data_IF_742499768567
#
_entry.id   IF_742499768567
#
_cell.length_a   1.000
_cell.length_b   1.000
_cell.length_c   1.000
_cell.angle_alpha   90.00
_cell.angle_beta   90.00
_cell.angle_gamma   90.00
#
_symmetry.space_group_name_H-M   'P 1'
#
loop_
_entity.id
_entity.type
_entity.pdbx_description
1 polymer ?
#
# COMPACT_ATOMS: atom_id res chain seq x y z
N UNK A 1 -5.38 19.94 27.46
CA UNK A 1 -5.56 18.84 26.20
C UNK A 1 -5.17 18.91 24.95
N UNK A 2 -3.97 18.01 24.35
CA UNK A 2 -3.70 18.79 23.28
C UNK A 2 -4.74 18.00 22.37
N UNK A 3 -4.60 17.94 20.62
CA UNK A 3 -5.23 17.67 19.70
C UNK A 3 -5.38 16.16 19.34
N UNK A 4 -3.72 15.59 19.86
CA UNK A 4 -4.22 14.06 19.95
C UNK A 4 -5.09 13.35 20.79
N UNK A 5 -5.27 14.20 22.34
CA UNK A 5 -5.79 13.73 22.95
C UNK A 5 -7.64 13.92 23.06
N UNK A 6 -7.60 15.21 21.89
CA UNK A 6 -9.08 15.18 21.87
C UNK A 6 -9.54 14.03 20.60
N UNK A 7 -8.76 13.87 19.36
CA UNK A 7 -8.66 12.93 18.28
C UNK A 7 -9.18 11.69 18.89
N UNK A 8 -8.10 10.52 20.17
CA UNK A 8 -8.46 9.64 21.23
C UNK A 8 -9.58 9.38 21.76
N UNK A 9 -9.82 10.75 22.61
CA UNK A 9 -11.60 10.61 23.01
C UNK A 9 -12.74 10.45 21.99
N UNK A 10 -12.57 11.26 20.74
CA UNK A 10 -13.66 10.79 19.85
C UNK A 10 -13.38 9.74 19.25
N UNK A 11 -12.03 9.27 19.05
CA UNK A 11 -12.11 7.75 18.47
C UNK A 11 -12.60 6.76 19.67
N UNK A 12 -11.90 6.67 20.63
CA UNK A 12 -12.67 5.67 21.86
C UNK A 12 -14.15 6.01 21.93
N UNK A 13 -15.14 7.15 21.33
CA UNK A 13 -16.53 7.33 21.45
C UNK A 13 -16.81 5.98 20.99
N UNK A 14 -16.19 6.69 19.72
CA UNK A 14 -16.98 6.04 18.51
C UNK A 14 -16.98 4.35 18.26
N UNK A 15 -15.65 3.43 19.19
CA UNK A 15 -15.07 2.17 19.53
C UNK A 15 -15.90 1.60 20.29
N UNK A 16 -16.37 2.42 21.45
CA UNK A 16 -17.61 1.80 21.95
C UNK A 16 -18.77 1.98 21.79
N UNK A 17 -19.08 2.85 20.72
CA UNK A 17 -20.57 2.67 19.65
C UNK A 17 -20.37 1.76 19.09
N UNK A 18 -19.37 1.15 18.32
CA UNK A 18 -19.53 -0.08 17.12
C UNK A 18 -19.04 -1.19 17.72
N UNK A 19 -18.90 -1.10 18.99
CA UNK A 19 -18.60 -2.72 19.83
C UNK A 19 -19.90 -2.67 20.58
N UNK A 20 -20.64 -1.68 21.42
CA UNK A 20 -22.10 -1.96 21.30
C UNK A 20 -23.02 -2.60 20.49
N UNK A 21 -22.60 -2.51 19.33
CA UNK A 21 -23.27 -3.01 17.63
C UNK A 21 -22.92 -4.00 17.17
N UNK A 22 -22.17 -4.82 17.91
CA UNK A 22 -21.19 -6.48 17.40
C UNK A 22 -19.57 -5.92 16.39
N UNK A 23 -19.39 -4.66 15.95
CA UNK A 23 -18.57 -4.11 15.23
C UNK A 23 -17.46 -3.51 15.98
N UNK A 24 -16.03 -4.07 15.36
CA UNK A 24 -14.63 -3.19 15.42
C UNK A 24 -14.45 -2.10 14.88
N UNK A 25 -13.87 -0.98 15.36
CA UNK A 25 -12.89 -0.01 14.97
C UNK A 25 -11.53 -0.44 13.57
N UNK A 26 -11.72 0.14 12.65
CA UNK A 26 -10.83 -0.43 11.94
C UNK A 26 -10.20 1.55 11.66
N UNK A 27 -9.08 2.12 11.65
CA UNK A 27 -8.54 3.56 11.74
C UNK A 27 -7.22 3.07 11.13
N UNK A 28 -6.80 4.00 10.17
CA UNK A 28 -5.37 4.92 9.76
C UNK A 28 -4.46 4.99 10.87
N UNK A 29 -3.02 5.00 10.95
CA UNK A 29 -2.30 4.92 11.64
C UNK A 29 -1.97 6.00 12.88
N UNK A 30 -2.95 7.36 12.37
CA UNK A 30 -3.07 8.03 13.56
C UNK A 30 -3.84 7.93 14.92
N UNK A 31 -4.45 6.86 14.51
CA UNK A 31 -4.68 6.58 15.84
C UNK A 31 -4.64 6.41 17.20
N UNK A 32 -3.20 5.58 16.59
CA UNK A 32 -2.22 5.30 17.48
C UNK A 32 -1.66 6.63 18.47
N UNK A 33 -1.78 8.05 18.27
CA UNK A 33 -1.15 9.35 17.93
C UNK A 33 -2.04 9.41 19.86
N UNK A 34 -2.60 9.43 20.19
CA UNK A 34 -2.98 9.43 21.46
C UNK A 34 -3.41 8.16 22.35
N UNK A 35 -3.24 6.78 21.47
CA UNK A 35 -3.72 5.36 22.44
C UNK A 35 -5.08 4.96 21.65
N UNK A 36 -4.98 3.93 21.34
CA UNK A 36 -6.37 3.38 20.88
C UNK A 36 -5.92 2.00 21.59
N UNK A 37 -7.61 1.47 21.56
CA UNK A 37 -7.46 -0.13 22.22
C UNK A 37 -6.87 -1.38 21.59
N UNK A 38 -6.94 -2.46 22.31
CA UNK A 38 -6.28 -3.44 21.39
C UNK A 38 -7.47 -4.56 20.40
N UNK A 39 -8.47 -3.86 20.59
CA UNK A 39 -9.45 -4.05 19.31
C UNK A 39 -9.38 -3.27 18.69
N UNK A 40 -8.74 -2.36 18.21
CA UNK A 40 -9.08 -1.87 16.66
C UNK A 40 -7.79 -2.42 16.02
N UNK A 41 -8.38 -2.26 14.90
CA UNK A 41 -7.19 -2.56 13.52
C UNK A 41 -7.04 -1.24 13.21
N UNK A 42 -5.47 -1.17 12.98
CA UNK A 42 -4.51 -0.04 12.46
C UNK A 42 -4.09 -0.60 10.96
N UNK A 43 -4.47 0.70 10.08
CA UNK A 43 -4.00 0.69 8.73
C UNK A 43 -2.95 1.38 8.72
N UNK A 44 -1.41 1.01 8.83
CA UNK A 44 -0.27 1.48 8.63
C UNK A 44 0.20 2.31 7.02
N UNK A 45 -0.09 3.31 7.16
CA UNK A 45 -0.11 4.23 5.83
C UNK A 45 1.26 4.89 5.42
N UNK A 46 1.79 5.55 6.70
CA UNK A 46 2.74 6.21 6.87
C UNK A 46 4.14 5.35 6.85
N UNK A 47 4.15 4.60 5.80
CA UNK A 47 5.38 3.54 6.28
C UNK A 47 4.88 2.22 7.22
N UNK A 48 5.82 1.93 7.50
CA UNK A 48 5.70 0.49 8.53
C UNK A 48 5.64 0.99 9.75
N UNK A 49 6.02 2.03 10.34
CA UNK A 49 6.19 2.00 11.83
C UNK A 49 5.01 1.69 12.66
N UNK A 50 4.12 2.48 12.10
CA UNK A 50 2.74 2.60 12.67
C UNK A 50 2.41 1.12 13.58
N UNK A 51 2.24 0.36 11.92
CA UNK A 51 2.33 -1.09 11.88
C UNK A 51 2.80 -2.19 13.07
N UNK A 52 4.46 -1.41 13.08
CA UNK A 52 5.06 -2.41 14.09
C UNK A 52 4.85 -2.30 15.46
N UNK A 53 4.63 -1.08 15.30
CA UNK A 53 4.22 -0.16 16.89
C UNK A 53 2.70 -0.86 16.78
N UNK A 54 1.78 -0.80 16.55
CA UNK A 54 0.48 -1.78 16.55
C UNK A 54 0.40 -3.24 17.02
N UNK A 55 1.18 -3.86 15.96
CA UNK A 55 1.51 -5.31 16.57
C UNK A 55 2.15 -5.44 17.75
N UNK A 56 3.11 -4.37 17.97
CA UNK A 56 3.71 -4.84 19.35
C UNK A 56 2.80 -4.43 20.76
N UNK A 57 1.90 -3.82 20.52
CA UNK A 57 0.48 -3.78 20.98
C UNK A 57 -0.59 -4.48 21.18
N UNK A 58 -0.19 -5.59 20.18
CA UNK A 58 -0.82 -6.72 20.52
C UNK A 58 -2.24 -6.07 19.37
N UNK A 59 -2.62 -5.03 18.50
CA UNK A 59 -3.13 -4.56 17.48
C UNK A 59 -3.75 -5.71 16.42
N UNK A 60 -4.42 -5.87 15.81
CA UNK A 60 -3.87 -6.72 14.69
C UNK A 60 -4.17 -5.20 13.04
N UNK A 61 -3.37 -5.38 12.05
CA UNK A 61 -2.88 -4.66 11.43
C UNK A 61 -2.36 -4.94 9.48
N UNK A 62 -3.67 -3.52 9.23
CA UNK A 62 -3.16 -3.96 7.58
C UNK A 62 -2.17 -2.96 6.96
N UNK A 63 -1.25 -3.51 6.45
CA UNK A 63 0.06 -2.86 6.26
C UNK A 63 -0.47 -1.95 4.49
N UNK A 64 -0.49 -0.69 4.95
CA UNK A 64 -0.86 0.49 3.22
C UNK A 64 0.55 1.21 3.24
N UNK A 65 1.84 1.15 3.19
CA UNK A 65 2.40 1.82 3.17
C UNK A 65 2.63 2.89 1.70
N UNK A 66 2.52 4.06 1.77
CA UNK A 66 2.35 4.82 0.95
C UNK A 66 3.55 4.45 -0.10
N UNK A 67 4.65 4.29 0.42
CA UNK A 67 5.95 4.11 -0.43
C UNK A 67 6.42 2.90 -0.89
N UNK A 68 5.24 1.23 -0.96
CA UNK A 68 5.17 0.64 -1.84
C UNK A 68 3.84 0.50 -2.47
N UNK A 69 2.77 1.07 -1.94
CA UNK A 69 1.45 0.69 -2.53
C UNK A 69 0.51 1.79 -1.95
N UNK A 70 0.67 3.18 -2.92
CA UNK A 70 0.04 4.19 -3.12
C UNK A 70 0.17 4.13 -5.04
N UNK A 71 -1.00 3.47 -5.21
CA UNK A 71 -0.76 3.42 -6.90
C UNK A 71 -1.00 4.53 -7.50
N UNK A 72 -1.60 5.69 -7.32
CA UNK A 72 -1.47 7.42 -7.17
C UNK A 72 -0.31 7.92 -7.70
N UNK A 73 1.23 7.34 -6.80
CA UNK A 73 2.01 7.83 -6.79
C UNK A 73 3.09 7.17 -8.45
N UNK A 74 3.79 7.98 -8.68
CA UNK A 74 4.59 7.59 -10.19
C UNK A 74 5.24 6.02 -9.86
N UNK A 75 5.30 5.81 -10.88
CA UNK A 75 5.94 4.25 -11.58
C UNK A 75 6.92 4.23 -12.02
N UNK A 76 8.11 5.47 -12.58
CA UNK A 76 8.98 5.56 -13.17
C UNK A 76 9.32 7.02 -12.59
N UNK A 77 11.10 6.89 -13.17
CA UNK A 77 12.14 8.15 -12.84
C UNK A 77 12.04 8.94 -14.21
N UNK A 78 11.65 8.53 -15.33
CA UNK A 78 11.71 9.19 -16.39
C UNK A 78 11.09 10.12 -16.99
N UNK A 79 11.96 11.41 -16.69
CA UNK A 79 11.15 12.91 -16.64
C UNK A 79 10.08 13.03 -17.95
N UNK A 80 10.49 12.69 -19.11
CA UNK A 80 9.58 12.34 -19.68
C UNK A 80 8.27 11.50 -20.19
N UNK A 81 8.22 10.86 -18.91
CA UNK A 81 7.11 9.94 -18.98
C UNK A 81 6.10 10.36 -17.82
N UNK A 82 7.33 11.23 -17.04
CA UNK A 82 6.57 11.29 -15.47
C UNK A 82 5.48 12.03 -15.55
N UNK A 83 5.58 13.29 -16.71
CA UNK A 83 4.02 14.09 -17.09
C UNK A 83 3.23 13.70 -17.78
N UNK A 84 3.05 12.12 -18.14
CA UNK A 84 1.95 11.81 -18.54
C UNK A 84 1.43 10.66 -17.06
N UNK A 85 2.09 11.03 -16.15
CA UNK A 85 1.14 10.43 -15.09
C UNK A 85 0.34 11.32 -13.86
N UNK A 86 -0.41 11.25 -13.60
CA UNK A 86 -1.11 11.92 -12.73
C UNK A 86 -0.85 11.24 -11.05
N UNK A 87 -0.14 12.03 -10.38
CA UNK A 87 -0.61 11.76 -8.59
C UNK A 87 -1.28 12.86 -7.71
N UNK A 88 -1.86 12.03 -6.94
CA UNK A 88 -2.57 12.84 -5.82
C UNK A 88 -1.64 14.00 -4.97
N UNK A 89 -0.37 13.73 -4.59
CA UNK A 89 0.13 14.29 -4.26
C UNK A 89 1.55 15.26 -4.45
N UNK A 90 1.18 16.36 -4.59
CA UNK A 90 2.93 17.14 -4.79
C UNK A 90 3.74 16.59 -6.02
N UNK A 91 5.21 17.50 -6.04
CA UNK A 91 6.19 17.33 -6.97
C UNK A 91 6.62 15.71 -7.40
N UNK A 92 7.40 15.37 -8.27
CA UNK A 92 7.68 14.13 -8.39
C UNK A 92 9.26 14.64 -7.01
N UNK A 93 9.52 14.98 -7.35
CA UNK A 93 10.94 15.00 -5.93
C UNK A 93 10.11 14.96 -4.46
N UNK A 94 8.97 14.93 -4.14
CA UNK A 94 8.17 15.05 -2.70
C UNK A 94 7.44 13.47 -2.44
N UNK A 95 7.26 12.80 -3.50
CA UNK A 95 6.89 11.08 -3.07
C UNK A 95 7.91 10.13 -3.88
N UNK A 96 7.55 9.30 -2.93
CA UNK A 96 8.46 7.81 -3.88
C UNK A 96 7.90 7.53 -5.15
N UNK A 97 8.43 7.12 -5.48
CA UNK A 97 8.18 6.24 -6.51
C UNK A 97 8.23 4.76 -6.10
N UNK A 98 6.95 4.19 -7.00
CA UNK A 98 6.52 3.30 -6.35
C UNK A 98 6.45 2.32 -7.92
N UNK A 99 7.70 1.39 -8.26
CA UNK A 99 7.74 1.06 -9.30
C UNK A 99 7.11 -0.52 -9.22
N UNK A 100 6.85 -1.32 -9.99
CA UNK A 100 6.45 -3.06 -9.89
C UNK A 100 8.14 -3.77 -9.08
N UNK A 101 9.15 -3.59 -9.32
CA UNK A 101 10.13 -3.39 -8.46
C UNK A 101 10.24 -3.37 -6.92
N UNK A 102 10.00 -1.79 -6.95
CA UNK A 102 9.77 -1.85 -5.27
C UNK A 102 8.39 -2.18 -4.60
N UNK A 103 7.01 -2.21 -4.74
CA UNK A 103 5.95 -3.28 -4.99
C UNK A 103 5.74 -4.58 -4.45
N UNK A 104 7.08 -5.18 -5.44
CA UNK A 104 7.47 -6.53 -5.06
C UNK A 104 8.44 -6.67 -4.13
N UNK A 105 9.22 -6.04 -3.52
CA UNK A 105 9.90 -6.15 -2.52
C UNK A 105 9.31 -5.90 -0.78
N UNK A 106 8.35 -5.25 -0.63
CA UNK A 106 8.34 -4.78 0.40
C UNK A 106 7.41 -6.67 0.93
N UNK A 107 8.57 -6.38 2.48
CA UNK A 107 7.88 -7.22 3.33
C UNK A 107 7.31 -6.86 4.40
N UNK A 108 5.76 -7.39 4.86
CA UNK A 108 4.51 -7.29 5.70
C UNK A 108 5.36 -7.30 7.30
N UNK A 109 6.41 -8.17 7.12
CA UNK A 109 6.76 -8.90 8.84
C UNK A 109 8.19 -8.55 8.93
N UNK A 110 8.86 -7.38 8.27
CA UNK A 110 10.07 -6.97 8.77
C UNK A 110 10.13 -6.31 9.71
N UNK A 111 11.13 -6.30 10.69
CA UNK A 111 10.86 -5.90 12.34
C UNK A 111 10.07 -6.42 13.90
N UNK A 112 9.54 -7.58 12.90
CA UNK A 112 8.60 -8.43 13.68
C UNK A 112 8.64 -9.83 14.10
N UNK A 113 8.30 -10.01 15.44
CA UNK A 113 8.84 -11.53 15.71
C UNK A 113 7.67 -12.51 15.45
N UNK A 114 7.78 -13.83 15.80
CA UNK A 114 6.72 -14.81 15.23
C UNK A 114 5.29 -14.53 15.48
N UNK A 115 5.12 -14.22 16.86
CA UNK A 115 4.08 -13.66 18.25
C UNK A 115 3.33 -12.40 17.25
N UNK A 116 3.99 -11.37 16.91
CA UNK A 116 3.69 -10.21 16.20
C UNK A 116 3.44 -10.25 14.73
N UNK A 117 3.77 -11.61 13.92
CA UNK A 117 3.58 -11.43 12.84
C UNK A 117 2.03 -11.96 12.43
N UNK A 118 1.38 -13.01 13.49
CA UNK A 118 0.37 -13.16 13.66
C UNK A 118 -0.66 -12.04 13.74
N UNK A 119 0.19 -10.68 14.20
CA UNK A 119 -1.19 -9.34 14.32
C UNK A 119 -1.57 -8.84 12.54
N UNK A 120 -0.74 -9.43 11.59
CA UNK A 120 -0.61 -8.41 9.96
C UNK A 120 -1.77 -9.57 9.98
N UNK A 121 -2.43 -8.93 9.39
CA UNK A 121 -4.20 -9.47 8.38
C UNK A 121 -3.72 -9.88 7.01
N UNK A 122 -2.92 -8.85 6.38
CA UNK A 122 -2.54 -8.46 5.39
C UNK A 122 -2.17 -7.00 5.09
N UNK A 123 -1.76 -7.10 3.38
CA UNK A 123 -1.49 -5.96 2.91
C UNK A 123 -2.67 -5.18 2.04
N UNK A 124 -2.77 -3.66 2.13
CA UNK A 124 -3.58 -3.42 0.59
C UNK A 124 -3.02 -2.11 0.00
N UNK A 125 -3.65 -1.81 -0.96
CA UNK A 125 -3.09 -0.91 -1.80
C UNK A 125 -3.88 0.08 -2.63
N UNK A 126 -3.73 1.21 -2.48
CA UNK A 126 -4.52 2.51 -2.55
C UNK A 126 -3.74 2.90 -3.89
N UNK A 127 -5.27 3.67 -4.77
CA UNK A 127 -5.66 4.41 -5.45
C UNK A 127 -6.28 5.52 -5.64
N UNK A 128 -5.95 6.48 -5.00
CA UNK A 128 -6.60 7.77 -5.14
C UNK A 128 -7.04 8.54 -6.04
N UNK A 129 -8.23 8.92 -6.29
CA UNK A 129 -8.40 9.04 -7.71
C UNK A 129 -8.03 10.70 -7.95
N UNK A 130 -8.12 11.41 -7.40
CA UNK A 130 -8.26 13.07 -6.80
C UNK A 130 -7.95 13.54 -8.76
N UNK A 131 -6.81 13.35 -9.21
CA UNK A 131 -6.30 13.64 -10.44
C UNK A 131 -6.78 12.40 -11.63
N UNK A 132 -7.09 11.44 -11.84
CA UNK A 132 -7.13 10.78 -12.46
C UNK A 132 -8.62 10.62 -13.02
N UNK A 133 -9.04 11.39 -14.56
CA UNK A 133 -9.94 11.64 -15.06
C UNK A 133 -10.53 10.69 -15.83
N UNK A 134 -10.36 9.55 -15.83
CA UNK A 134 -10.88 8.63 -16.65
C UNK A 134 -10.70 7.10 -16.17
N UNK A 135 -11.26 5.58 -16.36
CA UNK A 135 -11.00 4.49 -15.86
C UNK A 135 -9.60 4.18 -16.72
N UNK A 136 -9.14 4.61 -17.72
CA UNK A 136 -8.03 4.02 -18.59
C UNK A 136 -6.84 4.45 -17.65
N UNK A 137 -6.61 5.55 -16.91
CA UNK A 137 -5.83 6.44 -16.21
C UNK A 137 -5.83 5.23 -15.30
N UNK A 138 -7.00 4.97 -14.71
CA UNK A 138 -6.52 3.98 -13.32
C UNK A 138 -6.22 2.65 -13.40
N UNK A 139 -6.52 2.02 -14.62
CA UNK A 139 -5.92 0.97 -15.21
C UNK A 139 -4.04 1.21 -15.06
N UNK A 140 -3.96 2.12 -16.19
CA UNK A 140 -2.62 2.29 -16.39
C UNK A 140 -1.86 2.63 -14.76
N UNK A 141 -2.12 3.25 -13.94
CA UNK A 141 -1.43 3.54 -12.61
C UNK A 141 -1.68 2.33 -12.20
N UNK A 142 -2.59 1.63 -12.11
CA UNK A 142 -3.07 0.32 -11.31
C UNK A 142 -1.94 -0.66 -11.59
N UNK A 143 -2.00 -0.82 -13.34
CA UNK A 143 -1.33 -2.08 -13.33
C UNK A 143 -0.11 -1.91 -14.26
N UNK A 144 1.08 -3.16 -14.18
CA UNK A 144 0.99 -4.39 -13.46
C UNK A 144 1.40 -4.10 -11.98
N UNK A 145 1.72 -2.89 -11.46
CA UNK A 145 1.92 -3.51 -10.03
C UNK A 145 1.06 -4.01 -8.66
N UNK A 146 -0.70 -3.79 -9.42
CA UNK A 146 -1.48 -5.27 -8.73
C UNK A 146 -1.02 -6.51 -8.21
N UNK A 147 -0.22 -6.56 -9.70
CA UNK A 147 0.16 -8.18 -9.38
C UNK A 147 1.43 -8.36 -8.41
N UNK A 148 2.28 -7.27 -8.04
CA UNK A 148 3.32 -7.22 -7.61
C UNK A 148 2.83 -7.51 -5.92
N UNK A 149 1.89 -6.18 -5.55
CA UNK A 149 1.07 -6.79 -4.33
C UNK A 149 0.25 -7.93 -4.15
N UNK A 150 -0.22 -8.28 -5.43
CA UNK A 150 -1.03 -9.93 -4.96
C UNK A 150 0.01 -10.91 -4.48
N UNK A 151 1.53 -10.92 -5.37
CA UNK A 151 2.24 -11.41 -4.97
C UNK A 151 2.70 -11.50 -3.43
N UNK A 152 3.35 -10.22 -2.89
CA UNK A 152 3.17 -10.43 -1.42
C UNK A 152 2.01 -10.58 -0.47
N UNK A 153 0.92 -10.40 -0.80
CA UNK A 153 -0.31 -10.70 -0.27
C UNK A 153 -0.33 -12.60 0.10
N UNK A 154 0.15 -13.46 -0.81
CA UNK A 154 -0.46 -14.51 -1.16
C UNK A 154 0.60 -15.43 -1.30
N UNK A 155 2.00 -15.11 -1.40
CA UNK A 155 3.33 -15.49 -1.52
C UNK A 155 4.55 -15.50 -0.62
N UNK A 156 4.33 -14.37 -0.08
CA UNK A 156 5.36 -13.12 1.18
C UNK A 156 6.39 -14.56 1.28
N UNK A 157 6.95 -15.02 1.69
CA UNK A 157 8.11 -16.20 2.22
C UNK A 157 8.74 -16.86 1.27
N UNK A 158 7.52 -16.93 0.01
CA UNK A 158 8.11 -18.07 -0.80
C UNK A 158 8.32 -17.23 -2.70
N UNK A 159 8.50 -15.87 -2.03
CA UNK A 159 8.93 -15.00 -3.49
C UNK A 159 10.00 -15.21 -4.00
N UNK A 160 9.96 -15.23 -5.60
CA UNK A 160 11.11 -15.67 -6.63
C UNK A 160 11.19 -14.16 -7.96
N UNK A 161 11.31 -13.63 -7.79
CA UNK A 161 11.58 -12.69 -8.58
C UNK A 161 11.88 -12.40 -10.11
N UNK A 162 12.88 -13.35 -10.46
CA UNK A 162 12.70 -13.92 -11.66
C UNK A 162 11.57 -14.72 -12.23
N UNK A 163 11.49 -15.66 -11.20
CA UNK A 163 9.62 -16.42 -11.65
C UNK A 163 8.89 -15.35 -11.54
N UNK A 164 8.62 -14.26 -10.81
CA UNK A 164 7.41 -13.38 -10.73
C UNK A 164 7.86 -12.42 -12.26
N UNK A 165 8.70 -12.24 -12.11
CA UNK A 165 8.62 -11.32 -13.94
C UNK A 165 8.77 -12.13 -15.19
N UNK A 166 9.21 -13.58 -15.19
CA UNK A 166 8.60 -14.58 -15.83
C UNK A 166 7.01 -14.73 -16.01
N UNK A 167 6.41 -14.52 -14.64
CA UNK A 167 4.76 -14.91 -15.38
C UNK A 167 4.02 -13.38 -15.28
N UNK A 168 4.97 -12.28 -14.96
CA UNK A 168 4.08 -11.06 -15.28
C UNK A 168 4.50 -10.89 -16.66
N UNK A 169 5.33 -10.91 -17.52
CA UNK A 169 5.27 -10.97 -18.93
C UNK A 169 4.41 -11.84 -19.46
N UNK A 170 3.69 -13.26 -19.32
CA UNK A 170 2.60 -14.09 -19.85
C UNK A 170 1.27 -13.14 -19.31
N UNK A 171 0.70 -12.66 -18.03
CA UNK A 171 -0.09 -11.60 -17.89
C UNK A 171 -0.54 -10.77 -18.68
N UNK A 172 0.95 -9.98 -19.19
CA UNK A 172 1.21 -8.81 -20.17
C UNK A 172 0.34 -9.42 -21.27
N UNK A 173 0.29 -10.37 -21.83
CA UNK A 173 -0.33 -11.25 -23.05
C UNK A 173 -1.49 -11.02 -22.94
N UNK A 174 -2.55 -11.26 -21.72
CA UNK A 174 -3.52 -11.32 -21.16
C UNK A 174 -4.10 -9.60 -20.97
N UNK A 175 -3.20 -9.05 -20.81
CA UNK A 175 -3.59 -7.38 -20.61
C UNK A 175 -3.76 -6.65 -22.31
N UNK A 176 -3.18 -7.45 -23.09
CA UNK A 176 -2.94 -7.19 -24.70
C UNK A 176 -4.16 -7.53 -24.93
N UNK A 177 -4.80 -9.08 -24.89
CA UNK A 177 -6.30 -9.66 -25.37
C UNK A 177 -7.02 -9.16 -25.09
N UNK A 178 -7.24 -9.00 -23.61
CA UNK A 178 -8.32 -7.79 -22.77
C UNK A 178 -8.64 -6.08 -22.85
N UNK A 179 -7.71 -5.68 -23.86
CA UNK A 179 -7.57 -4.28 -24.30
C UNK A 179 -7.08 -3.34 -22.65
N UNK A 180 -7.14 -4.23 -21.98
CA UNK A 180 -6.21 -3.15 -20.38
C UNK A 180 -5.17 -2.20 -21.09
N UNK A 181 -5.50 -1.01 -20.54
CA UNK A 181 -4.41 -0.43 -20.03
C UNK A 181 -3.34 -0.14 -18.60
N UNK A 182 -2.36 -0.91 -19.71
CA UNK A 182 -1.38 -0.88 -18.26
C UNK A 182 -0.02 -0.02 -18.73
N UNK A 183 1.01 0.25 -17.34
CA UNK A 183 2.38 0.84 -17.41
C UNK A 183 3.00 0.28 -18.45
N UNK A 184 4.19 0.18 -19.23
CA UNK A 184 4.90 -0.28 -20.28
C UNK A 184 5.97 -0.37 -19.29
N UNK A 185 6.66 0.16 -18.34
CA UNK A 185 7.72 0.38 -17.64
C UNK A 185 8.43 -0.39 -17.32
N UNK A 186 7.77 -1.57 -16.58
CA UNK A 186 8.37 -2.87 -16.22
C UNK A 186 8.84 -3.45 -17.49
N UNK A 187 7.75 -3.79 -18.11
CA UNK A 187 8.21 -4.24 -19.52
C UNK A 187 9.58 -4.08 -20.57
N UNK A 188 9.73 -2.54 -20.32
CA UNK A 188 10.56 -1.96 -21.38
C UNK A 188 11.80 -1.74 -20.71
N UNK A 189 12.53 -2.12 -19.55
CA UNK A 189 13.27 -2.16 -18.82
C UNK A 189 13.69 -0.82 -18.17
N UNK A 190 12.11 0.09 -18.01
CA UNK A 190 12.49 1.38 -17.64
C UNK A 190 11.79 1.21 -16.26
N UNK A 191 11.74 0.35 -15.31
CA UNK A 191 11.32 -0.16 -14.12
C UNK A 191 12.26 0.02 -13.15
N UNK A 192 13.36 1.25 -13.26
CA UNK A 192 14.83 0.76 -12.38
C UNK A 192 14.77 1.73 -11.29
N UNK A 193 14.79 1.58 -9.93
CA UNK A 193 15.10 2.67 -8.85
C UNK A 193 16.51 3.03 -9.46
N UNK A 194 16.82 4.31 -9.52
CA UNK A 194 17.93 4.82 -9.33
C UNK A 194 18.81 4.55 -8.35
N UNK A 195 19.95 3.75 -8.50
CA UNK A 195 20.80 3.81 -7.39
C UNK A 195 21.47 4.61 -6.56
#
# INVERSE_FOLDING_TARGET
RNEAELQSYLVRRIEEWLRDRGRRLIGWDEILEGGVSQDATVMSWRGTRGGIEAARHGNRVVMVPCDYFYFDYYQTHDPARVERETVATGRPDDVPYVTVRRAYEFSPYEGLDGGQRQCILGVQGNIWREYMVDFRQVEHMLLPRLAALAEVAWSCDRRDFPDFSRRLFRLKELYDQEGYRYAPYFFNGTDTVPQ
#
